data_IF_197675521283
#
_entry.id   IF_197675521283
#
_cell.length_a   1.000
_cell.length_b   1.000
_cell.length_c   1.000
_cell.angle_alpha   90.00
_cell.angle_beta   90.00
_cell.angle_gamma   90.00
#
_symmetry.space_group_name_H-M   'P 1'
#
loop_
_entity.id
_entity.type
_entity.pdbx_description
1 polymer ?
#
# COMPACT_ATOMS: atom_id res chain seq x y z
N UNK A 1 -30.07 3.26 -13.54
CA UNK A 1 -30.95 3.59 -14.61
C UNK A 1 -32.26 2.82 -14.29
N UNK A 2 -32.77 3.20 -13.49
CA UNK A 2 -34.40 3.29 -12.70
C UNK A 2 -34.60 3.84 -11.90
N UNK A 3 -35.30 4.86 -12.31
CA UNK A 3 -37.18 5.24 -12.12
C UNK A 3 -37.83 6.49 -13.21
N UNK A 4 -37.05 6.56 -14.31
CA UNK A 4 -38.02 8.13 -14.95
C UNK A 4 -39.10 6.82 -15.31
N UNK A 5 -39.20 5.51 -15.72
CA UNK A 5 -40.66 5.33 -16.11
C UNK A 5 -41.81 5.51 -15.60
N UNK A 6 -41.78 5.55 -13.88
CA UNK A 6 -42.76 6.16 -12.99
C UNK A 6 -42.97 7.32 -13.15
N UNK A 7 -42.77 8.54 -13.46
CA UNK A 7 -42.93 9.45 -14.01
C UNK A 7 -43.64 9.83 -15.56
N UNK A 8 -43.01 9.02 -15.96
CA UNK A 8 -43.45 9.04 -17.27
C UNK A 8 -44.64 8.10 -17.29
N UNK A 9 -44.76 7.04 -16.75
CA UNK A 9 -46.34 6.69 -16.76
C UNK A 9 -47.39 6.97 -15.68
N UNK A 10 -46.78 7.84 -15.20
CA UNK A 10 -47.93 8.97 -14.45
C UNK A 10 -48.42 10.18 -15.58
N UNK A 11 -47.35 10.56 -16.11
CA UNK A 11 -47.41 11.64 -17.51
C UNK A 11 -48.65 11.24 -18.07
N UNK A 12 -48.02 10.04 -18.79
CA UNK A 12 -48.76 9.21 -19.34
C UNK A 12 -50.36 9.01 -18.97
N UNK A 13 -50.57 8.59 -18.05
CA UNK A 13 -52.23 8.17 -17.37
C UNK A 13 -52.54 9.64 -16.84
N UNK A 14 -52.08 10.78 -16.89
CA UNK A 14 -52.75 11.79 -16.73
C UNK A 14 -53.27 12.18 -18.04
N UNK A 15 -52.81 12.09 -19.04
CA UNK A 15 -53.05 12.71 -20.79
C UNK A 15 -54.48 11.23 -21.02
N UNK A 16 -54.04 10.55 -20.34
CA UNK A 16 -55.05 9.26 -21.01
C UNK A 16 -56.37 9.92 -20.05
N UNK A 17 -56.07 10.28 -18.85
CA UNK A 17 -57.24 10.38 -17.89
C UNK A 17 -58.22 11.63 -18.69
N UNK A 18 -57.38 12.33 -19.29
CA UNK A 18 -58.10 13.63 -19.63
C UNK A 18 -58.62 13.54 -20.96
N UNK A 19 -58.01 12.71 -21.77
CA UNK A 19 -58.32 12.28 -23.14
C UNK A 19 -60.02 11.47 -22.92
N UNK A 20 -59.82 10.29 -21.66
CA UNK A 20 -61.07 9.46 -22.00
C UNK A 20 -62.32 10.29 -20.73
N UNK A 21 -61.68 11.63 -20.50
CA UNK A 21 -63.02 12.26 -19.44
C UNK A 21 -63.89 13.18 -20.53
N UNK A 22 -62.84 13.67 -21.99
CA UNK A 22 -63.49 14.08 -22.49
C UNK A 22 -64.59 13.91 -23.88
N UNK A 23 -64.72 12.11 -23.26
CA UNK A 23 -65.61 11.40 -23.96
C UNK A 23 -66.96 10.73 -23.09
N UNK A 24 -66.66 11.05 -22.03
CA UNK A 24 -68.09 11.07 -21.49
C UNK A 24 -68.73 11.71 -20.67
N UNK A 25 -70.40 12.20 -21.46
CA UNK A 25 -71.67 13.21 -20.78
C UNK A 25 -71.21 14.49 -20.70
N UNK A 26 -72.27 15.33 -20.89
CA UNK A 26 -72.49 16.35 -20.57
C UNK A 26 -72.57 17.00 -19.47
N UNK A 27 -72.05 16.99 -18.78
CA UNK A 27 -72.18 18.07 -17.22
C UNK A 27 -71.07 19.11 -16.85
N UNK A 28 -71.89 19.97 -16.23
CA UNK A 28 -71.24 21.29 -16.48
C UNK A 28 -70.09 21.37 -16.26
N UNK A 29 -68.79 21.56 -17.47
CA UNK A 29 -67.54 21.48 -17.83
C UNK A 29 -66.86 22.26 -17.12
N UNK A 30 -67.21 23.28 -16.26
CA UNK A 30 -66.25 24.24 -15.66
C UNK A 30 -65.36 24.22 -14.41
N UNK A 31 -66.40 23.38 -13.13
CA UNK A 31 -65.84 23.23 -11.94
C UNK A 31 -64.85 21.74 -11.75
N UNK A 32 -65.19 20.91 -12.87
CA UNK A 32 -64.80 19.89 -12.47
C UNK A 32 -63.31 19.37 -12.78
N UNK A 33 -63.59 19.88 -13.86
CA UNK A 33 -61.90 20.31 -14.80
C UNK A 33 -61.01 20.66 -14.10
N UNK A 34 -61.07 22.20 -13.11
CA UNK A 34 -60.22 22.60 -12.31
C UNK A 34 -59.99 21.50 -11.24
N UNK A 35 -60.90 20.85 -10.26
CA UNK A 35 -60.73 19.90 -9.45
C UNK A 35 -59.79 18.78 -9.79
N UNK A 36 -59.93 18.14 -11.09
CA UNK A 36 -59.48 17.01 -11.31
C UNK A 36 -58.01 17.65 -11.62
N UNK A 37 -57.96 18.75 -12.31
CA UNK A 37 -56.20 19.20 -12.56
C UNK A 37 -55.70 19.77 -11.77
N UNK A 38 -56.00 20.40 -10.62
CA UNK A 38 -55.65 20.68 -9.09
C UNK A 38 -54.68 19.66 -8.17
N UNK A 39 -56.20 17.95 -7.97
CA UNK A 39 -55.25 17.03 -7.28
C UNK A 39 -54.43 16.42 -8.20
N UNK A 40 -54.49 16.30 -9.27
CA UNK A 40 -53.23 16.05 -10.54
C UNK A 40 -51.78 16.94 -10.69
N UNK A 41 -51.95 17.93 -10.77
CA UNK A 41 -50.68 19.09 -10.68
C UNK A 41 -50.01 19.06 -9.06
N UNK A 42 -50.90 18.50 -7.29
CA UNK A 42 -50.32 18.12 -6.47
C UNK A 42 -50.02 17.14 -6.12
N UNK A 43 -50.18 16.03 -7.37
CA UNK A 43 -49.66 14.53 -7.04
C UNK A 43 -48.30 14.67 -7.55
N UNK A 44 -48.66 15.32 -8.97
CA UNK A 44 -47.08 15.30 -9.78
C UNK A 44 -46.19 16.16 -8.79
N UNK A 45 -46.56 17.26 -8.18
CA UNK A 45 -45.89 18.57 -7.71
C UNK A 45 -44.70 17.29 -6.45
N UNK A 46 -45.68 16.30 -5.83
CA UNK A 46 -45.15 15.78 -4.55
C UNK A 46 -44.10 14.32 -5.50
N UNK A 47 -44.78 13.90 -6.50
CA UNK A 47 -43.74 13.09 -7.15
C UNK A 47 -42.05 13.44 -7.54
N UNK A 48 -42.19 14.77 -8.23
CA UNK A 48 -40.81 15.49 -8.65
C UNK A 48 -40.32 15.75 -7.35
N UNK A 49 -40.86 16.49 -6.48
CA UNK A 49 -39.93 16.29 -4.84
C UNK A 49 -39.58 14.98 -4.06
N UNK A 50 -40.38 14.32 -4.55
CA UNK A 50 -39.51 12.87 -3.86
C UNK A 50 -38.04 12.43 -4.91
N UNK A 51 -38.61 12.67 -6.25
CA UNK A 51 -37.10 12.49 -6.73
C UNK A 51 -36.30 13.41 -7.02
N UNK A 52 -35.88 15.05 -6.98
CA UNK A 52 -34.97 15.34 -6.50
C UNK A 52 -33.93 15.47 -5.37
N UNK A 53 -34.69 15.06 -4.12
CA UNK A 53 -34.28 14.02 -2.92
C UNK A 53 -33.24 13.11 -3.08
N UNK A 54 -33.76 12.17 -3.58
CA UNK A 54 -33.67 10.97 -4.08
C UNK A 54 -32.01 10.87 -4.95
N UNK A 55 -32.20 12.32 -6.03
CA UNK A 55 -31.29 12.36 -6.81
C UNK A 55 -29.74 13.29 -5.91
N UNK A 56 -30.06 13.96 -4.68
CA UNK A 56 -29.50 14.45 -4.48
C UNK A 56 -28.98 14.18 -3.25
N UNK A 57 -29.45 13.38 -2.63
CA UNK A 57 -29.04 11.99 -1.69
C UNK A 57 -27.76 11.00 -2.68
N UNK A 58 -28.32 10.54 -3.68
CA UNK A 58 -27.16 9.48 -4.44
C UNK A 58 -26.16 10.22 -5.05
N UNK A 59 -26.27 11.57 -5.21
CA UNK A 59 -25.01 12.47 -5.35
C UNK A 59 -23.96 12.71 -4.29
N UNK A 60 -24.68 13.02 -3.35
CA UNK A 60 -23.61 12.82 -1.61
C UNK A 60 -23.11 11.07 -1.41
N UNK A 61 -23.67 10.31 -1.96
CA UNK A 61 -23.41 9.12 -1.23
C UNK A 61 -22.10 8.84 -2.61
N UNK A 62 -22.33 9.14 -4.13
CA UNK A 62 -20.91 8.73 -4.86
C UNK A 62 -20.41 10.12 -4.38
N UNK A 63 -20.40 10.89 -3.70
CA UNK A 63 -19.12 11.90 -3.21
C UNK A 63 -18.31 11.13 -2.02
N UNK A 64 -19.22 10.61 -1.14
CA UNK A 64 -18.28 9.77 0.06
C UNK A 64 -18.17 8.48 -0.36
N UNK A 65 -18.58 8.16 -1.39
CA UNK A 65 -18.07 6.65 -2.25
C UNK A 65 -16.39 6.87 -2.91
N UNK A 66 -16.99 7.87 -3.84
CA UNK A 66 -15.74 8.71 -4.49
C UNK A 66 -14.21 8.67 -3.72
N UNK A 67 -14.67 9.45 -2.54
CA UNK A 67 -13.58 10.27 -1.61
C UNK A 67 -13.29 8.58 -0.47
N UNK A 68 -14.16 7.85 -0.42
CA UNK A 68 -13.28 6.21 0.36
C UNK A 68 -12.82 5.27 -0.54
N UNK A 69 -13.01 5.71 -1.93
CA UNK A 69 -12.44 5.04 -3.16
C UNK A 69 -10.43 5.48 -3.12
N UNK A 70 -10.59 6.80 -3.03
CA UNK A 70 -9.29 7.56 -3.42
C UNK A 70 -8.59 7.51 -1.86
N UNK A 71 -9.01 7.26 -0.84
CA UNK A 71 -8.49 6.71 0.38
C UNK A 71 -7.80 5.27 0.41
N UNK A 72 -8.80 4.60 -0.21
CA UNK A 72 -8.10 2.82 -0.55
C UNK A 72 -7.29 2.77 -1.16
N UNK A 73 -7.42 3.40 -2.44
CA UNK A 73 -6.54 3.46 -3.50
C UNK A 73 -5.10 4.09 -3.11
N UNK A 74 -4.68 5.04 -1.82
CA UNK A 74 -3.95 5.75 -1.36
C UNK A 74 -2.96 4.32 -0.50
N UNK A 75 -3.71 4.46 0.63
CA UNK A 75 -3.86 3.59 1.16
C UNK A 75 -3.13 1.49 0.44
N UNK A 76 -3.54 1.34 -0.29
CA UNK A 76 -3.42 0.12 -0.92
C UNK A 76 -1.98 0.35 -2.17
N UNK A 77 -1.61 1.44 -2.48
CA UNK A 77 -0.19 2.33 -3.64
C UNK A 77 0.61 2.45 -2.20
N UNK A 78 0.43 2.81 -0.76
CA UNK A 78 1.48 2.58 0.19
C UNK A 78 2.12 1.46 0.64
N UNK A 79 0.80 0.39 1.20
CA UNK A 79 1.38 -0.52 1.23
C UNK A 79 2.01 -1.59 0.31
N UNK A 80 1.77 -1.63 -0.75
CA UNK A 80 2.34 -1.66 -1.86
C UNK A 80 3.82 -1.53 -2.16
N UNK A 81 4.26 -0.42 -2.01
CA UNK A 81 5.36 0.61 -1.99
C UNK A 81 6.19 0.11 -0.82
N UNK A 82 5.71 -0.12 -0.14
CA UNK A 82 6.60 -0.70 1.55
C UNK A 82 7.00 -2.10 1.40
N UNK A 83 5.97 -2.70 0.87
CA UNK A 83 6.02 -4.42 0.83
C UNK A 83 7.09 -4.28 -0.40
N UNK A 84 7.12 -4.52 -1.16
CA UNK A 84 8.36 -3.98 -2.60
C UNK A 84 9.32 -3.55 -1.71
N UNK A 85 9.94 -2.19 -1.23
CA UNK A 85 10.61 -1.95 -0.42
C UNK A 85 11.58 -2.92 -0.09
N UNK A 86 10.61 -3.42 0.92
CA UNK A 86 11.18 -4.44 1.60
C UNK A 86 11.53 -5.67 1.39
N UNK A 87 10.76 -6.18 -0.04
CA UNK A 87 11.35 -7.23 -1.00
C UNK A 87 12.80 -6.88 -1.61
N UNK A 88 13.15 -5.46 -1.77
CA UNK A 88 13.91 -4.84 -2.64
C UNK A 88 15.08 -5.25 -1.71
N UNK A 89 15.00 -4.51 -0.19
CA UNK A 89 15.79 -5.13 0.72
C UNK A 89 16.44 -6.32 0.55
N UNK A 90 15.63 -7.20 1.07
CA UNK A 90 15.71 -8.64 0.83
C UNK A 90 16.53 -9.62 0.00
N UNK A 91 16.37 -9.47 -1.30
CA UNK A 91 16.49 -9.46 -2.43
C UNK A 91 18.16 -9.04 -2.17
N UNK A 92 18.21 -7.63 -2.43
CA UNK A 92 19.57 -7.02 -2.34
C UNK A 92 20.05 -7.50 -1.17
N UNK A 93 19.85 -7.73 0.02
CA UNK A 93 20.73 -8.21 1.41
C UNK A 93 21.23 -9.63 0.52
N UNK A 94 20.08 -10.67 0.16
CA UNK A 94 20.60 -12.23 -0.25
C UNK A 94 21.71 -12.19 -1.45
N UNK A 95 21.72 -11.09 -2.34
CA UNK A 95 22.90 -10.89 -3.26
C UNK A 95 24.23 -10.72 -2.74
N UNK A 96 24.18 -9.51 -1.88
CA UNK A 96 25.48 -9.28 -1.13
C UNK A 96 26.26 -10.69 -0.56
N UNK A 97 24.74 -11.52 0.33
CA UNK A 97 25.66 -12.66 0.61
C UNK A 97 26.02 -13.75 -0.09
N UNK A 98 25.24 -13.56 -1.35
CA UNK A 98 26.33 -14.29 -2.22
C UNK A 98 27.24 -14.01 -2.59
N UNK A 99 27.80 -13.07 -3.36
CA UNK A 99 29.02 -12.36 -3.13
C UNK A 99 29.90 -12.36 -1.89
N UNK A 100 29.69 -12.50 -1.24
CA UNK A 100 30.70 -12.54 -0.02
C UNK A 100 31.03 -14.02 0.55
N UNK A 101 29.67 -14.88 0.07
CA UNK A 101 30.16 -16.66 -0.52
C UNK A 101 31.61 -16.50 -1.48
N UNK A 102 31.18 -16.32 -2.76
CA UNK A 102 32.00 -16.20 -3.96
C UNK A 102 33.24 -15.79 -3.60
N UNK A 103 33.61 -14.49 -2.91
CA UNK A 103 34.67 -14.26 -2.26
C UNK A 103 35.31 -15.05 -1.70
N UNK A 104 34.82 -15.57 -0.58
CA UNK A 104 35.31 -16.18 0.32
C UNK A 104 35.90 -17.35 0.03
N UNK A 105 34.96 -18.23 -1.16
CA UNK A 105 35.77 -19.34 -1.87
C UNK A 105 36.68 -18.80 -2.59
N UNK A 106 37.17 -18.14 -2.96
CA UNK A 106 38.01 -17.18 -3.65
C UNK A 106 39.16 -16.74 -2.92
N UNK A 107 39.34 -16.89 -1.32
CA UNK A 107 40.01 -16.41 -0.84
C UNK A 107 40.42 -15.20 -0.02
N UNK A 108 39.38 -14.62 -0.86
CA UNK A 108 39.47 -13.09 -0.07
C UNK A 108 38.80 -12.69 1.24
N UNK A 109 39.25 -13.20 2.14
CA UNK A 109 38.52 -12.35 3.32
C UNK A 109 38.30 -11.18 4.14
N UNK A 110 38.72 -10.24 3.29
CA UNK A 110 38.59 -8.98 3.21
C UNK A 110 37.42 -8.51 2.83
N UNK A 111 37.07 -8.55 1.51
CA UNK A 111 36.14 -8.33 0.33
C UNK A 111 34.73 -9.57 0.86
N UNK A 112 35.69 -10.83 1.26
CA UNK A 112 34.00 -11.27 1.93
C UNK A 112 33.76 -11.04 2.93
N UNK A 113 34.05 -10.20 4.12
CA UNK A 113 33.30 -9.77 4.91
C UNK A 113 32.81 -8.44 4.90
N UNK A 114 33.07 -7.78 4.10
CA UNK A 114 32.83 -6.33 3.77
C UNK A 114 31.51 -6.77 2.60
N UNK A 115 31.34 -7.51 1.74
CA UNK A 115 29.71 -8.12 1.45
C UNK A 115 29.01 -8.51 2.50
N UNK A 116 29.16 -9.86 2.92
CA UNK A 116 28.38 -9.94 4.43
C UNK A 116 27.95 -8.87 5.36
N UNK A 117 28.97 -7.53 5.55
CA UNK A 117 28.33 -6.37 6.28
C UNK A 117 27.43 -5.93 5.76
N UNK A 118 27.42 -5.20 4.17
CA UNK A 118 26.63 -4.90 3.60
C UNK A 118 25.35 -5.88 3.62
N UNK A 119 25.15 -7.14 3.19
CA UNK A 119 24.23 -8.06 3.34
C UNK A 119 23.69 -7.61 4.84
N UNK A 120 23.97 -7.81 5.68
CA UNK A 120 23.88 -7.56 6.98
C UNK A 120 23.21 -6.24 7.57
N UNK A 121 23.64 -5.02 7.12
CA UNK A 121 23.20 -3.66 7.09
C UNK A 121 22.07 -3.52 6.43
N UNK A 122 21.37 -4.34 4.50
CA UNK A 122 20.10 -4.43 4.46
C UNK A 122 19.31 -5.16 5.11
N UNK A 123 19.44 -6.36 5.89
CA UNK A 123 19.04 -7.24 6.77
C UNK A 123 18.33 -6.26 7.80
N UNK A 124 19.60 -5.58 8.73
CA UNK A 124 18.99 -4.43 9.48
C UNK A 124 17.55 -3.60 9.02
N UNK A 125 17.40 -3.29 7.87
CA UNK A 125 16.36 -2.54 7.68
C UNK A 125 15.59 -3.41 7.23
N UNK A 126 15.06 -4.65 6.52
CA UNK A 126 14.34 -5.05 6.47
C UNK A 126 13.47 -5.42 7.65
N UNK A 127 12.15 -5.73 7.42
CA UNK A 127 11.03 -6.44 7.92
C UNK A 127 11.80 -7.99 8.58
N UNK A 128 11.80 -8.68 7.23
CA UNK A 128 12.15 -10.12 7.37
C UNK A 128 13.64 -10.35 7.95
N UNK A 129 13.92 -10.74 9.34
CA UNK A 129 15.18 -11.06 9.80
C UNK A 129 15.27 -12.68 9.61
N UNK A 130 14.61 -13.38 9.36
CA UNK A 130 14.82 -14.76 9.41
C UNK A 130 15.88 -15.17 8.65
N UNK A 131 16.72 -14.52 7.92
CA UNK A 131 18.14 -14.81 7.16
C UNK A 131 19.07 -14.44 7.92
N UNK A 132 19.16 -13.35 9.02
CA UNK A 132 20.45 -12.89 10.02
C UNK A 132 21.31 -14.01 10.46
N UNK A 133 20.65 -14.98 11.13
CA UNK A 133 21.50 -16.20 11.98
C UNK A 133 22.03 -16.72 10.96
N UNK A 134 21.38 -17.21 9.48
CA UNK A 134 22.57 -17.32 9.19
C UNK A 134 23.99 -16.97 8.32
N UNK A 135 23.70 -15.99 8.21
CA UNK A 135 24.68 -14.22 8.00
C UNK A 135 25.62 -14.66 8.27
N UNK A 136 25.07 -14.47 9.92
CA UNK A 136 26.38 -14.36 11.20
C UNK A 136 26.72 -15.70 11.32
N UNK A 137 26.05 -16.82 10.85
CA UNK A 137 27.01 -18.09 10.79
C UNK A 137 27.77 -17.92 10.01
N UNK A 138 27.47 -17.84 8.45
CA UNK A 138 28.87 -17.43 7.56
C UNK A 138 29.80 -16.32 7.91
N UNK A 139 29.68 -15.50 8.44
CA UNK A 139 30.65 -14.56 9.08
C UNK A 139 31.87 -14.79 10.12
N UNK A 140 31.44 -15.95 11.02
CA UNK A 140 31.89 -16.35 12.24
C UNK A 140 32.99 -17.68 11.19
N UNK A 141 32.38 -18.09 10.02
CA UNK A 141 32.84 -19.12 8.71
C UNK A 141 34.52 -18.52 8.62
N UNK A 142 34.49 -17.50 8.18
CA UNK A 142 35.64 -16.71 8.05
C UNK A 142 36.94 -16.84 9.27
N UNK A 143 36.55 -16.83 10.12
CA UNK A 143 37.25 -16.71 11.47
C UNK A 143 37.81 -18.21 11.61
N UNK A 144 36.86 -19.08 11.43
CA UNK A 144 36.73 -20.44 11.51
C UNK A 144 38.07 -20.94 10.42
N UNK A 145 38.23 -20.79 9.59
CA UNK A 145 38.92 -20.91 8.03
C UNK A 145 39.73 -20.04 8.03
N UNK A 146 40.23 -19.31 9.15
CA UNK A 146 41.68 -18.59 8.87
C UNK A 146 41.99 -17.81 7.97
N UNK A 147 40.96 -17.17 7.23
CA UNK A 147 41.03 -16.79 6.00
C UNK A 147 41.73 -15.67 6.82
N UNK A 148 42.43 -14.93 5.63
CA UNK A 148 43.51 -13.43 6.27
C UNK A 148 42.73 -12.76 5.58
N UNK A 149 42.27 -11.49 6.37
CA UNK A 149 41.74 -10.49 6.69
C UNK A 149 42.93 -9.53 6.36
N UNK A 150 42.84 -8.80 5.36
CA UNK A 150 43.63 -7.75 5.04
C UNK A 150 43.52 -6.38 6.12
N UNK A 151 44.14 -5.63 6.88
CA UNK A 151 43.82 -4.50 7.28
C UNK A 151 43.02 -3.69 7.07
N UNK A 152 41.82 -2.98 8.15
CA UNK A 152 40.58 -2.57 7.48
C UNK A 152 41.18 -1.04 7.92
N UNK A 153 39.97 -0.09 7.62
CA UNK A 153 40.35 0.84 7.78
C UNK A 153 39.71 1.22 9.18
N UNK A 154 39.82 1.95 10.43
CA UNK A 154 39.16 2.47 11.68
C UNK A 154 37.77 2.77 11.37
N UNK A 155 37.10 3.19 10.59
CA UNK A 155 36.07 3.77 10.11
C UNK A 155 35.02 3.06 9.39
N UNK A 156 36.15 1.80 8.70
CA UNK A 156 35.27 0.74 8.52
C UNK A 156 34.66 -0.42 9.51
N UNK A 157 35.78 -0.37 10.63
CA UNK A 157 35.37 -0.96 11.82
C UNK A 157 34.31 -0.71 12.37
N UNK A 158 34.36 0.67 12.58
CA UNK A 158 32.97 1.95 13.64
C UNK A 158 31.50 1.63 12.75
N UNK A 159 32.07 1.26 11.48
CA UNK A 159 30.81 1.14 10.92
C UNK A 159 29.80 -0.22 11.21
N UNK A 160 31.07 -0.82 11.22
CA UNK A 160 31.20 -2.79 11.49
C UNK A 160 30.49 -2.75 12.51
N UNK A 161 30.96 -2.66 14.01
CA UNK A 161 30.73 -2.02 15.26
C UNK A 161 29.26 -1.51 15.24
N UNK A 162 28.46 -0.77 14.01
CA UNK A 162 27.42 0.08 14.86
C UNK A 162 25.94 -1.17 13.48
N UNK A 163 26.94 -1.85 12.90
CA UNK A 163 25.48 -2.75 11.85
C UNK A 163 25.56 -4.08 12.49
N UNK A 164 26.37 -4.58 13.84
CA UNK A 164 26.21 -5.55 14.67
C UNK A 164 25.54 -5.11 15.57
N UNK A 165 25.26 -3.92 16.31
CA UNK A 165 24.95 -3.52 17.60
C UNK A 165 23.33 -3.04 17.25
N UNK A 166 22.75 -3.29 15.67
CA UNK A 166 21.23 -3.34 15.56
C UNK A 166 20.77 -4.65 15.21
N UNK A 167 21.79 -5.74 15.03
CA UNK A 167 21.65 -7.13 14.85
C UNK A 167 20.81 -8.03 16.00
N UNK A 168 20.14 -8.36 15.33
CA UNK A 168 18.93 -9.41 16.38
C UNK A 168 19.65 -10.76 16.66
N UNK A 169 20.52 -11.30 16.34
CA UNK A 169 20.85 -12.75 16.34
C UNK A 169 21.63 -12.57 17.67
N UNK A 170 21.55 -13.95 18.11
CA UNK A 170 22.15 -14.21 19.39
C UNK A 170 23.78 -14.69 19.34
N UNK A 171 23.97 -14.82 18.06
CA UNK A 171 25.33 -15.10 18.41
C UNK A 171 26.39 -13.46 17.57
N UNK A 172 25.25 -12.60 18.01
CA UNK A 172 26.00 -11.19 18.44
C UNK A 172 27.14 -10.96 18.66
N UNK A 173 27.20 -11.33 19.77
CA UNK A 173 28.71 -11.27 21.11
C UNK A 173 29.91 -11.93 20.34
N UNK A 174 29.70 -13.03 19.65
CA UNK A 174 31.04 -13.56 18.95
C UNK A 174 31.17 -12.98 17.74
N UNK A 175 30.51 -12.31 17.14
CA UNK A 175 30.38 -11.51 16.31
C UNK A 175 31.07 -9.72 16.12
N UNK A 176 30.54 -9.24 17.59
CA UNK A 176 31.95 -8.42 18.63
C UNK A 176 33.14 -8.40 18.31
N UNK A 177 32.93 -9.77 18.75
CA UNK A 177 34.56 -10.05 19.83
C UNK A 177 35.35 -10.37 18.32
N UNK A 178 34.84 -10.61 16.96
CA UNK A 178 35.52 -11.50 15.95
C UNK A 178 36.28 -9.36 15.24
N UNK A 179 35.02 -9.37 14.86
CA UNK A 179 34.97 -7.27 14.42
C UNK A 179 36.52 -7.10 15.14
N UNK A 180 36.24 -7.03 16.78
CA UNK A 180 37.32 -6.10 17.46
C UNK A 180 38.78 -6.78 17.12
N UNK A 181 38.78 -8.11 16.75
CA UNK A 181 39.84 -8.81 16.75
C UNK A 181 40.74 -8.89 15.26
N UNK A 182 39.77 -8.18 14.47
CA UNK A 182 40.84 -8.05 13.25
C UNK A 182 41.65 -6.53 13.42
N UNK A 183 42.94 -6.83 12.22
CA UNK A 183 43.78 -6.13 12.41
C UNK A 183 43.30 -5.09 12.08
N UNK A 184 43.42 -3.73 12.28
CA UNK A 184 43.15 -2.53 11.78
C UNK A 184 44.54 -1.53 11.41
N UNK A 185 44.25 -1.19 10.03
CA UNK A 185 45.26 0.03 10.06
C UNK A 185 45.06 1.46 10.24
N UNK A 186 46.19 1.85 10.86
CA UNK A 186 46.19 3.33 11.40
C UNK A 186 46.29 4.44 10.25
N UNK A 187 46.16 3.96 8.91
CA UNK A 187 46.89 5.01 8.10
C UNK A 187 45.10 5.45 7.03
N UNK A 188 45.46 6.35 7.86
CA UNK A 188 44.34 7.93 7.09
C UNK A 188 45.79 8.12 5.53
N UNK A 189 45.82 6.97 5.11
CA UNK A 189 46.77 7.25 3.68
C UNK A 189 45.68 8.38 2.59
N UNK A 190 46.31 9.69 2.60
CA UNK A 190 45.57 10.52 1.59
C UNK A 190 45.73 10.23 0.25
#
# INVERSE_FOLDING_TARGET
MRNCWVSILALVMSVIALMLSYRVAPIDFKDYWGFVLGVQSLLVTILIGWQILNVFEVKRQIEDFNETISKLKKENENIIHDKISDYDLTVSALFQQLEGIRQFNSGHGKDALAFFMKSLKLLNAASDKTPIDGLVSYILGIKSEKLYVSPISKEDVDLYLQIISNCTSEKKPELLKYVMSLPVSEKNDN
#
